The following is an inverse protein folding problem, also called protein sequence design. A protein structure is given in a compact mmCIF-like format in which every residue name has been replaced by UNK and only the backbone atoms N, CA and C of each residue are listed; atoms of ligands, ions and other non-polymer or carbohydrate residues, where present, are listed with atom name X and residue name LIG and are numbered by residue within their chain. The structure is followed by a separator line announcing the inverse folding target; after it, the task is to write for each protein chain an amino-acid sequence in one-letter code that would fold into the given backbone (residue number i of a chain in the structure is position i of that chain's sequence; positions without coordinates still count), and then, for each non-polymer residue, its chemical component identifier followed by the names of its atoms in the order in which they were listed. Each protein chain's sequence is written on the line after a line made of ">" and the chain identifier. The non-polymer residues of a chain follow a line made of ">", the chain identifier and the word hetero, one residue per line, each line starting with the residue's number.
data_IF_469420677505
#
_entry.id   IF_469420677505
#
_cell.length_a   1.000
_cell.length_b   1.000
_cell.length_c   1.000
_cell.angle_alpha   90.00
_cell.angle_beta   90.00
_cell.angle_gamma   90.00
#
_symmetry.space_group_name_H-M   'P 1'
#
loop_
_entity.id
_entity.type
_entity.pdbx_description
1 polymer ?
#
# COMPACT_ATOMS: atom_id res chain seq x y z
N UNK A 1 0.31 6.26 -25.00
CA UNK A 1 0.46 7.27 -23.79
C UNK A 1 1.92 6.79 -23.35
N UNK A 2 3.19 7.34 -23.42
CA UNK A 2 4.42 6.31 -23.08
C UNK A 2 4.55 7.09 -21.39
N UNK A 3 4.46 7.35 -20.93
CA UNK A 3 4.90 8.29 -19.49
C UNK A 3 6.09 8.06 -19.15
N UNK A 4 7.02 8.80 -18.65
CA UNK A 4 8.33 8.73 -18.33
C UNK A 4 8.14 8.75 -17.13
N UNK A 5 8.52 7.38 -16.31
CA UNK A 5 8.60 7.34 -14.74
C UNK A 5 8.88 8.22 -13.87
N UNK A 6 9.85 9.32 -14.57
CA UNK A 6 10.38 10.30 -13.77
C UNK A 6 9.55 11.82 -13.87
N UNK A 7 8.68 11.54 -14.29
CA UNK A 7 7.56 13.00 -14.47
C UNK A 7 6.77 12.92 -13.84
N UNK A 8 5.93 11.55 -12.84
CA UNK A 8 4.78 11.36 -12.64
C UNK A 8 5.08 11.15 -11.08
N UNK A 9 4.24 11.82 -9.69
CA UNK A 9 4.16 10.69 -8.55
C UNK A 9 4.04 9.64 -8.95
N UNK A 10 3.79 8.60 -8.18
CA UNK A 10 3.10 6.94 -7.87
C UNK A 10 2.70 6.76 -6.81
N UNK A 11 1.53 6.31 -7.17
CA UNK A 11 0.41 5.85 -5.63
C UNK A 11 1.01 4.38 -5.36
N UNK A 12 1.42 3.70 -4.60
CA UNK A 12 1.62 2.45 -4.52
C UNK A 12 -0.15 1.76 -3.06
N UNK A 13 -0.79 0.76 -3.38
CA UNK A 13 -1.23 0.00 -2.46
C UNK A 13 -0.67 -0.59 -1.56
N UNK A 14 -1.00 -0.89 -0.50
CA UNK A 14 -0.51 -2.00 0.44
C UNK A 14 -1.51 -2.63 0.60
N UNK A 15 -0.90 -4.03 1.02
CA UNK A 15 -1.97 -4.92 1.53
C UNK A 15 -1.83 -4.82 3.03
N UNK A 16 -2.93 -4.84 3.77
CA UNK A 16 -3.01 -5.34 5.00
C UNK A 16 -3.13 -6.56 5.42
N UNK A 17 -1.33 -6.54 5.77
CA UNK A 17 -1.04 -7.63 6.15
C UNK A 17 -0.65 -7.96 7.63
N UNK A 18 -0.35 -6.97 8.05
CA UNK A 18 0.20 -6.78 9.16
C UNK A 18 0.06 -5.32 9.92
N UNK A 19 -1.02 -5.16 10.94
CA UNK A 19 -1.07 -4.24 12.00
C UNK A 19 -0.35 -5.01 13.26
N UNK A 20 -0.55 -6.01 13.62
CA UNK A 20 0.12 -6.64 14.49
C UNK A 20 0.95 -6.10 15.02
N UNK A 21 0.75 -5.89 16.36
CA UNK A 21 1.75 -4.75 16.94
C UNK A 21 3.36 -5.47 17.38
N UNK A 22 3.21 -6.59 17.40
CA UNK A 22 4.65 -7.42 17.22
C UNK A 22 6.07 -6.55 16.87
N UNK A 23 7.43 -7.21 17.01
CA UNK A 23 8.36 -6.19 16.75
C UNK A 23 8.29 -7.14 15.30
N UNK A 24 8.25 -8.35 15.08
CA UNK A 24 8.27 -8.38 13.52
C UNK A 24 7.47 -8.01 12.97
N UNK A 25 6.26 -7.52 12.94
CA UNK A 25 5.62 -6.83 11.81
C UNK A 25 5.37 -5.79 11.75
N UNK A 26 6.25 -5.10 12.67
CA UNK A 26 6.63 -3.77 12.62
C UNK A 26 8.16 -3.23 11.98
N UNK A 27 9.37 -4.48 12.41
CA UNK A 27 10.39 -5.17 11.04
C UNK A 27 10.12 -4.55 9.76
N UNK A 28 9.52 -6.14 9.34
CA UNK A 28 8.22 -6.00 8.13
C UNK A 28 7.82 -4.67 7.35
N UNK A 29 7.04 -4.12 8.30
CA UNK A 29 6.83 -2.96 7.62
C UNK A 29 7.48 -1.62 7.04
N UNK A 30 8.77 -1.90 8.05
CA UNK A 30 9.97 -0.82 7.66
C UNK A 30 10.39 -1.26 6.27
N UNK A 31 10.92 -2.65 6.67
CA UNK A 31 11.74 -3.44 5.34
C UNK A 31 10.99 -3.18 4.04
N UNK A 32 9.42 -2.84 3.95
CA UNK A 32 8.53 -3.10 2.83
C UNK A 32 8.88 -1.64 2.20
N UNK A 33 8.76 -0.34 3.36
CA UNK A 33 8.85 0.46 3.03
C UNK A 33 10.31 1.21 2.34
N UNK A 34 11.21 1.00 3.22
CA UNK A 34 12.53 0.84 2.37
C UNK A 34 12.92 -0.19 1.10
N UNK A 35 12.30 -0.77 1.01
CA UNK A 35 12.06 -1.49 -0.25
C UNK A 35 11.45 -0.54 -1.47
N UNK A 36 10.18 -0.34 -1.38
CA UNK A 36 9.45 0.66 -1.97
C UNK A 36 10.29 2.01 -2.67
N UNK A 37 10.56 2.77 -1.46
CA UNK A 37 11.16 3.97 -1.61
C UNK A 37 12.35 3.58 -2.36
N UNK A 38 13.47 2.49 -2.25
CA UNK A 38 14.76 2.44 -2.97
C UNK A 38 14.48 2.07 -4.50
N UNK A 39 13.26 1.17 -4.60
CA UNK A 39 12.96 0.72 -6.28
C UNK A 39 12.22 1.91 -6.56
N UNK A 40 11.73 2.58 -6.74
CA UNK A 40 11.13 3.93 -6.74
C UNK A 40 11.86 5.00 -7.24
N UNK A 41 12.74 5.44 -6.44
CA UNK A 41 13.62 6.16 -6.10
C UNK A 41 14.71 5.90 -7.25
N UNK A 42 14.77 4.47 -7.26
CA UNK A 42 16.28 4.41 -8.42
C UNK A 42 15.78 4.37 -9.58
N UNK A 43 14.61 4.70 -9.78
CA UNK A 43 13.63 5.32 -11.42
C UNK A 43 13.16 6.45 -11.43
N UNK A 44 13.76 7.73 -10.09
CA UNK A 44 13.95 9.02 -10.77
C UNK A 44 12.53 9.25 -10.47
N UNK A 45 11.51 8.66 -9.86
CA UNK A 45 10.36 9.17 -9.65
C UNK A 45 9.89 10.17 -8.62
N UNK A 46 9.36 11.17 -8.46
CA UNK A 46 9.53 12.86 -8.04
C UNK A 46 9.07 12.54 -6.71
N UNK A 47 7.72 11.17 -6.27
CA UNK A 47 7.22 11.38 -5.00
C UNK A 47 6.77 9.95 -4.93
N UNK A 48 6.34 9.09 -3.98
CA UNK A 48 5.74 8.38 -3.69
C UNK A 48 4.60 8.55 -2.26
N UNK A 49 2.97 7.74 -2.99
CA UNK A 49 2.30 7.96 -1.89
C UNK A 49 1.98 6.60 -1.61
N UNK A 50 1.92 5.75 -0.33
CA UNK A 50 1.74 4.88 -0.01
C UNK A 50 0.66 4.45 0.62
N UNK A 51 -0.63 3.80 0.59
CA UNK A 51 -1.91 3.95 0.87
C UNK A 51 -2.28 2.74 1.37
N UNK A 52 -3.70 2.62 2.05
CA UNK A 52 -3.87 0.94 2.77
C UNK A 52 -5.19 0.56 1.54
N UNK A 53 -4.61 -0.58 1.21
CA UNK A 53 -6.06 -0.49 0.24
C UNK A 53 -7.26 -0.80 0.66
N UNK A 54 -7.37 -1.37 1.76
CA UNK A 54 -8.77 -1.49 2.40
C UNK A 54 -9.51 -0.03 2.71
N UNK A 55 -8.82 0.85 3.03
CA UNK A 55 -8.76 2.51 3.21
C UNK A 55 -9.37 2.71 1.51
N UNK A 56 -8.79 2.81 0.88
CA UNK A 56 -8.58 2.76 -0.42
C UNK A 56 -10.02 2.41 -1.22
N UNK A 57 -10.26 0.79 -0.46
CA UNK A 57 -11.22 0.63 -1.08
C UNK A 57 -13.01 1.34 -0.19
N UNK A 58 -12.34 1.39 1.02
CA UNK A 58 -14.04 2.14 1.37
C UNK A 58 -13.72 3.75 0.74
N UNK A 59 -12.71 4.47 0.67
CA UNK A 59 -13.13 5.36 -0.09
C UNK A 59 -13.36 6.01 -1.17
N UNK A 60 -12.70 4.57 -1.94
CA UNK A 60 -13.86 4.67 -3.55
C UNK A 60 -15.23 4.25 -3.24
N UNK A 61 -15.60 3.54 -2.35
CA UNK A 61 -17.00 3.07 -2.16
C UNK A 61 -18.09 4.64 -0.99
N UNK A 62 -16.98 5.36 -1.33
CA UNK A 62 -17.73 6.49 -0.09
C UNK A 62 -18.16 6.58 0.69
N UNK A 63 -17.62 5.31 1.61
CA UNK A 63 -17.36 5.24 2.76
C UNK A 63 -16.40 5.77 3.45
N UNK A 64 -16.63 6.13 5.24
CA UNK A 64 -15.37 6.81 5.71
C UNK A 64 -15.08 5.67 6.59
N UNK A 65 -16.34 4.86 6.67
CA UNK A 65 -15.91 3.48 8.05
C UNK A 65 -16.61 2.14 7.17
N UNK A 66 -16.10 1.29 7.92
CA UNK A 66 -17.28 0.07 7.30
C UNK A 66 -15.71 -1.33 7.37
N UNK A 67 -16.24 -2.35 7.62
CA UNK A 67 -15.67 -3.65 7.21
C UNK A 67 -14.98 -4.33 5.73
N UNK A 68 -14.03 -4.42 5.54
CA UNK A 68 -13.73 -4.82 4.48
C UNK A 68 -13.06 -6.13 4.29
N UNK A 69 -13.94 -7.14 3.66
CA UNK A 69 -13.32 -8.60 3.64
C UNK A 69 -12.83 -8.54 2.35
N UNK A 70 -11.30 -8.47 2.24
CA UNK A 70 -10.53 -8.49 0.77
C UNK A 70 -10.55 -10.51 0.81
N UNK A 71 -11.03 -11.15 -0.50
CA UNK A 71 -11.05 -11.89 -0.78
C UNK A 71 -9.43 -11.98 -2.07
N UNK A 72 -8.47 -12.61 -1.62
CA UNK A 72 -7.60 -12.37 -2.57
C UNK A 72 -7.32 -14.00 -3.14
N UNK A 73 -5.62 -14.02 -3.85
CA UNK A 73 -5.01 -15.65 -4.12
C UNK A 73 -4.60 -16.21 -3.04
N UNK A 74 -4.90 -16.79 -2.52
CA UNK A 74 -4.62 -17.78 -1.80
C UNK A 74 -4.57 -17.40 -0.11
N UNK A 75 -5.13 -16.02 -0.29
CA UNK A 75 -5.34 -15.31 1.23
C UNK A 75 -6.75 -14.09 1.19
N UNK A 76 -7.76 -14.40 2.36
CA UNK A 76 -8.62 -13.80 2.67
C UNK A 76 -7.96 -12.62 3.83
N UNK A 77 -7.95 -11.32 3.93
CA UNK A 77 -8.09 -10.49 4.73
C UNK A 77 -9.86 -9.96 5.26
N UNK A 78 -9.27 -9.47 6.73
CA UNK A 78 -10.99 -8.90 7.05
C UNK A 78 -10.50 -8.05 8.04
N UNK A 79 -10.89 -6.70 7.12
CA UNK A 79 -10.46 -5.31 8.21
C UNK A 79 -11.61 -4.20 8.42
N UNK A 80 -11.56 -4.10 9.97
CA UNK A 80 -12.78 -2.95 10.12
C UNK A 80 -12.27 -1.85 9.91
#
# INVERSE_FOLDING_TARGET
>A
MKVKPSSQPVVVSLPLCHYDDTNSAKASRHQLKEAICSALFDMNVPSVCALNQATLALFAANQTSGIVVNIGFQVTSVVP
#
